data_IF_229546831399
#
_entry.id   IF_229546831399
#
_cell.length_a   1.000
_cell.length_b   1.000
_cell.length_c   1.000
_cell.angle_alpha   90.00
_cell.angle_beta   90.00
_cell.angle_gamma   90.00
#
_symmetry.space_group_name_H-M   'P 1'
#
loop_
_entity.id
_entity.type
_entity.pdbx_description
1 polymer ?
#
# COMPACT_ATOMS: atom_id res chain seq x y z
N UNK A 1 0.27 17.79 -0.20
CA UNK A 1 0.18 17.81 -1.46
C UNK A 1 -1.38 17.13 -2.16
N UNK A 2 -1.70 18.23 -2.32
CA UNK A 2 -2.72 18.60 -3.35
C UNK A 2 -3.85 16.79 -3.83
N UNK A 3 -3.17 15.91 -3.48
CA UNK A 3 -3.39 14.66 -4.33
C UNK A 3 -3.34 13.78 -3.77
N UNK A 4 -2.68 14.50 -2.07
CA UNK A 4 -1.68 12.74 -1.67
C UNK A 4 -0.57 12.55 -2.25
N UNK A 5 -0.17 12.59 -3.42
CA UNK A 5 0.73 12.12 -3.96
C UNK A 5 2.55 13.68 -4.13
N UNK A 6 3.21 13.00 -3.60
CA UNK A 6 4.41 13.80 -3.71
C UNK A 6 5.76 13.10 -4.87
N UNK A 7 5.58 13.74 -6.01
CA UNK A 7 6.74 12.89 -6.88
C UNK A 7 8.31 13.41 -7.07
N UNK A 8 8.24 14.27 -5.90
CA UNK A 8 9.90 14.07 -5.57
C UNK A 8 10.21 13.61 -4.09
N UNK A 9 8.86 13.15 -3.40
CA UNK A 9 9.88 12.26 -2.32
C UNK A 9 9.42 10.44 -2.96
N UNK A 10 8.34 10.36 -4.24
CA UNK A 10 8.17 9.40 -4.99
C UNK A 10 9.75 8.73 -5.46
N UNK A 11 10.05 9.59 -6.24
CA UNK A 11 11.56 9.52 -6.51
C UNK A 11 12.81 9.40 -6.20
N UNK A 12 12.55 10.19 -4.39
CA UNK A 12 13.87 10.01 -3.18
C UNK A 12 13.67 8.63 -3.10
N UNK A 13 12.55 7.89 -2.62
CA UNK A 13 12.20 6.68 -2.02
C UNK A 13 13.01 5.49 -2.99
N UNK A 14 12.84 6.04 -4.78
CA UNK A 14 12.73 4.62 -5.21
C UNK A 14 14.57 4.75 -5.70
N UNK A 15 15.10 6.06 -5.73
CA UNK A 15 16.89 5.86 -5.61
C UNK A 15 16.70 5.25 -4.50
N UNK A 16 16.59 5.46 -3.33
CA UNK A 16 17.13 5.13 -2.19
C UNK A 16 16.73 3.32 -1.72
N UNK A 17 15.59 2.86 -2.68
CA UNK A 17 15.43 1.52 -2.46
C UNK A 17 16.73 0.46 -3.74
N UNK A 18 16.70 1.69 -4.70
CA UNK A 18 17.78 1.44 -5.67
C UNK A 18 19.25 0.90 -5.07
N UNK A 19 19.42 2.09 -4.41
CA UNK A 19 20.82 1.86 -3.25
C UNK A 19 21.10 0.99 -2.57
N UNK A 20 20.16 0.61 -1.85
CA UNK A 20 19.82 -0.22 -0.70
C UNK A 20 19.86 -1.60 -0.77
N UNK A 21 19.55 -1.98 -2.53
CA UNK A 21 18.79 -3.34 -2.80
C UNK A 21 19.24 -3.59 -3.44
N UNK A 22 19.11 -2.64 -4.62
CA UNK A 22 20.04 -2.61 -6.29
C UNK A 22 18.96 -2.21 -7.26
N UNK A 23 19.02 -2.20 -8.21
CA UNK A 23 18.11 -1.92 -9.11
C UNK A 23 17.09 -2.33 -9.84
N UNK A 24 17.19 -3.58 -9.88
CA UNK A 24 16.13 -4.49 -9.49
C UNK A 24 15.04 -4.75 -8.85
N UNK A 25 15.32 -4.17 -7.43
CA UNK A 25 14.41 -3.83 -6.17
C UNK A 25 13.82 -2.70 -6.64
N UNK A 26 13.94 -1.48 -7.09
CA UNK A 26 13.02 -0.58 -7.47
C UNK A 26 11.74 -0.73 -7.53
N UNK A 27 10.44 0.17 -6.81
CA UNK A 27 9.02 -0.53 -6.97
C UNK A 27 9.19 0.20 -7.94
N UNK A 28 7.88 -0.61 -8.65
CA UNK A 28 7.31 0.26 -9.96
C UNK A 28 6.70 1.20 -9.79
N UNK A 29 5.60 1.27 -8.91
CA UNK A 29 4.49 2.13 -8.23
C UNK A 29 4.81 2.58 -6.92
N UNK A 30 4.53 3.46 -6.18
CA UNK A 30 4.45 3.91 -4.86
C UNK A 30 3.12 4.58 -4.35
N UNK A 31 2.04 3.89 -3.61
CA UNK A 31 0.79 4.09 -3.52
C UNK A 31 0.91 4.73 -1.75
N UNK A 32 -0.01 5.94 -2.31
CA UNK A 32 0.41 6.78 -0.65
C UNK A 32 -1.19 6.65 -0.15
N UNK A 33 -0.91 6.04 1.60
CA UNK A 33 -2.03 5.88 1.75
C UNK A 33 -1.96 6.31 3.54
N UNK A 34 -3.29 6.59 4.34
CA UNK A 34 -2.74 7.13 5.52
C UNK A 34 -2.77 6.02 6.82
N UNK A 35 -3.52 4.73 6.25
CA UNK A 35 -2.81 3.60 6.81
C UNK A 35 -2.69 2.82 6.36
N UNK A 36 -2.28 1.42 6.62
CA UNK A 36 -2.30 -0.16 6.16
C UNK A 36 -3.37 -0.95 6.65
N UNK A 37 -3.72 -1.69 6.19
CA UNK A 37 -4.79 -3.08 6.80
C UNK A 37 -3.99 -4.24 7.68
N UNK A 38 -4.13 -3.43 8.87
CA UNK A 38 -3.62 -3.97 9.96
C UNK A 38 -4.92 -4.62 11.08
N UNK A 39 -4.82 -5.70 11.42
CA UNK A 39 -5.54 -6.70 12.60
C UNK A 39 -5.97 -5.61 13.76
N UNK A 40 -6.89 -5.98 14.75
CA UNK A 40 -6.59 -6.01 16.11
C UNK A 40 -5.47 -5.64 16.84
N UNK A 41 -4.61 -7.11 16.61
CA UNK A 41 -3.40 -6.76 16.81
C UNK A 41 -2.14 -6.17 16.17
N UNK A 42 -2.37 -5.38 15.25
CA UNK A 42 -1.43 -4.56 14.52
C UNK A 42 -0.48 -5.12 13.60
N UNK A 43 -0.73 -6.11 13.16
CA UNK A 43 0.09 -7.47 12.25
C UNK A 43 -1.15 -6.69 11.03
N UNK A 44 0.10 -6.35 9.68
CA UNK A 44 -0.23 -5.37 8.42
C UNK A 44 -0.35 -7.21 7.69
N UNK A 45 -2.20 -7.51 7.04
CA UNK A 45 -2.49 -7.91 6.19
C UNK A 45 -2.17 -7.86 5.05
N UNK A 46 -0.49 -8.15 4.47
CA UNK A 46 0.02 -7.84 3.13
C UNK A 46 -0.78 -8.78 2.38
N UNK A 47 -1.42 -9.80 2.26
CA UNK A 47 -2.03 -10.38 1.38
C UNK A 47 -2.97 -9.83 1.01
N UNK A 48 -3.99 -9.00 1.28
CA UNK A 48 -4.63 -8.01 1.03
C UNK A 48 -4.30 -6.27 0.24
N UNK A 49 -3.08 -6.39 0.27
CA UNK A 49 -2.18 -5.69 -0.52
C UNK A 49 -1.69 -6.03 -1.85
N UNK A 50 -1.85 -7.26 -1.61
CA UNK A 50 -1.47 -8.03 -2.95
C UNK A 50 -2.83 -8.18 -4.06
N UNK A 51 -3.72 -8.62 -3.31
CA UNK A 51 -4.97 -8.64 -4.10
C UNK A 51 -5.44 -7.20 -4.61
N UNK A 52 -5.20 -6.02 -3.60
CA UNK A 52 -5.26 -4.49 -4.34
C UNK A 52 -4.75 -4.26 -5.51
N UNK A 53 -3.22 -4.59 -4.95
CA UNK A 53 -2.48 -4.69 -6.13
C UNK A 53 -2.40 -5.04 -7.38
N UNK A 54 -3.11 -6.65 -7.54
CA UNK A 54 -3.61 -7.12 -8.74
C UNK A 54 -5.24 -6.86 -9.23
N UNK A 55 -5.78 -5.78 -8.56
CA UNK A 55 -6.99 -5.19 -9.02
C UNK A 55 -8.08 -6.71 -8.75
N UNK A 56 -7.91 -7.39 -8.38
CA UNK A 56 -8.74 -8.52 -8.03
C UNK A 56 -9.64 -8.03 -6.15
N UNK A 57 -10.67 -8.79 -6.50
CA UNK A 57 -11.75 -8.72 -5.75
C UNK A 57 -11.50 -9.50 -4.67
N UNK A 58 -11.69 -8.68 -3.40
CA UNK A 58 -11.51 -9.20 -2.04
C UNK A 58 -12.07 -10.28 -1.70
N UNK A 59 -11.77 -11.57 -1.73
CA UNK A 59 -13.15 -13.12 -1.40
C UNK A 59 -12.95 -13.44 -0.04
N UNK A 60 -11.74 -12.85 0.67
CA UNK A 60 -11.02 -13.43 1.94
C UNK A 60 -11.62 -12.52 3.00
N UNK A 61 -11.18 -13.57 4.06
CA UNK A 61 -12.04 -12.71 5.74
C UNK A 61 -10.97 -11.78 5.68
N UNK A 62 -11.93 -10.56 6.61
CA UNK A 62 -11.11 -8.99 6.65
C UNK A 62 -11.61 -8.51 8.21
N UNK A 63 -12.67 -9.73 8.64
CA UNK A 63 -13.18 -9.75 10.02
C UNK A 63 -12.42 -9.30 10.72
N UNK A 64 -11.15 -9.34 10.82
CA UNK A 64 -10.19 -9.51 12.36
C UNK A 64 -9.70 -8.03 12.12
N UNK A 65 -10.00 -7.62 10.79
CA UNK A 65 -9.37 -5.73 10.88
C UNK A 65 -9.72 -4.86 12.07
N UNK A 66 -8.65 -3.80 11.69
CA UNK A 66 -9.09 -3.14 12.90
C UNK A 66 -9.89 -1.81 12.11
N UNK A 67 -9.78 -1.48 11.04
CA UNK A 67 -11.12 -1.44 10.26
C UNK A 67 -10.62 -1.32 8.58
N UNK A 68 -11.83 -1.32 8.10
CA UNK A 68 -12.63 -1.98 6.85
C UNK A 68 -12.48 -0.92 5.90
N UNK A 69 -12.89 0.49 5.87
CA UNK A 69 -12.60 1.63 5.46
C UNK A 69 -11.60 2.10 4.58
N UNK A 70 -10.43 1.03 5.09
CA UNK A 70 -9.05 1.13 4.70
C UNK A 70 -8.65 0.56 3.09
N UNK A 71 -9.76 -0.45 2.91
CA UNK A 71 -9.67 -1.32 1.73
C UNK A 71 -10.39 -0.32 0.69
N UNK A 72 -11.13 0.36 0.76
CA UNK A 72 -11.63 0.93 -0.86
C UNK A 72 -10.69 2.36 -1.01
N UNK A 73 -10.45 2.90 0.44
CA UNK A 73 -8.88 3.98 0.22
C UNK A 73 -7.53 3.51 -0.46
N UNK A 74 -7.25 2.50 -0.83
CA UNK A 74 -6.55 1.58 -1.05
C UNK A 74 -6.75 1.14 -2.44
N UNK A 75 -8.13 1.24 -2.88
CA UNK A 75 -7.95 0.70 -4.30
C UNK A 75 -8.01 2.00 -4.93
N UNK A 76 -8.31 3.03 -4.71
CA UNK A 76 -7.85 4.78 -5.07
C UNK A 76 -9.77 4.76 -5.56
N UNK A 77 -10.76 4.57 -4.75
CA UNK A 77 -11.85 4.49 -4.51
C UNK A 77 -12.65 5.65 -3.65
N UNK A 78 -11.92 6.35 -2.96
CA UNK A 78 -11.95 8.00 -1.80
C UNK A 78 -11.92 9.01 -2.37
#
# INVERSE_FOLDING_TARGET
PENGIDDALTQTLRAWVGEQIGAIAKPDEIRYADNLPKTRSGKIMRRLLRTIAKGEEITSDTSTLENESILPQLQGKA
#
